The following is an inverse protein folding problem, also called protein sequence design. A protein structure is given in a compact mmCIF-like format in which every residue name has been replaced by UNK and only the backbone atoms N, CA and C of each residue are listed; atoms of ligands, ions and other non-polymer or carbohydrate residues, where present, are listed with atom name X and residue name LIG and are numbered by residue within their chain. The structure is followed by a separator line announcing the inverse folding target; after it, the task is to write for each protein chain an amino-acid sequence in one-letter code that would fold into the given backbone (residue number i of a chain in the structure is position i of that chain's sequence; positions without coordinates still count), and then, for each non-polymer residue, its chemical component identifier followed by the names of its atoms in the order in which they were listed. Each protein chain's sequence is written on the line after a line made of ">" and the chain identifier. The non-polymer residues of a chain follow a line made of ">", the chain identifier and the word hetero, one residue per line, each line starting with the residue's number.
data_IF_641302936072
#
_entry.id   IF_641302936072
#
_cell.length_a   1.000
_cell.length_b   1.000
_cell.length_c   1.000
_cell.angle_alpha   90.00
_cell.angle_beta   90.00
_cell.angle_gamma   90.00
#
_symmetry.space_group_name_H-M   'P 1'
#
loop_
_entity.id
_entity.type
_entity.pdbx_description
1 polymer ?
#
# COMPACT_ATOMS: atom_id res chain seq x y z
N UNK A 1 -8.79 1.77 2.37
CA UNK A 1 -9.28 0.95 0.84
C UNK A 1 -8.94 -0.10 1.07
N UNK A 2 -9.11 -1.63 0.81
CA UNK A 2 -8.74 -2.83 1.00
C UNK A 2 -8.63 -3.74 -0.50
N UNK A 3 -7.75 -4.41 -0.75
CA UNK A 3 -7.33 -5.26 -2.14
C UNK A 3 -7.33 -6.44 -1.66
N UNK A 4 -7.56 -7.94 -2.13
CA UNK A 4 -7.10 -8.98 -2.35
C UNK A 4 -5.26 -9.82 -2.66
N UNK A 5 -4.89 -10.37 -2.15
CA UNK A 5 -3.17 -10.26 -2.12
C UNK A 5 -3.22 -10.18 -3.79
N UNK A 6 -4.05 -11.22 -4.71
CA UNK A 6 -3.79 -11.47 -5.50
C UNK A 6 -3.70 -9.65 -7.14
N UNK A 7 -4.69 -8.91 -6.18
CA UNK A 7 -4.72 -7.62 -7.06
C UNK A 7 -4.21 -6.95 -6.50
N UNK A 8 -3.41 -7.02 -5.26
CA UNK A 8 -2.26 -6.25 -4.84
C UNK A 8 -1.04 -6.54 -5.57
N UNK A 9 -0.58 -7.68 -5.88
CA UNK A 9 0.49 -8.27 -6.18
C UNK A 9 0.35 -7.69 -8.16
N UNK A 10 -0.86 -7.56 -8.18
CA UNK A 10 -1.19 -7.11 -9.79
C UNK A 10 -0.37 -5.62 -10.31
N UNK A 11 -1.32 -4.96 -8.84
CA UNK A 11 -0.87 -3.78 -8.77
C UNK A 11 0.23 -3.25 -8.85
N UNK A 12 1.11 -4.03 -7.75
CA UNK A 12 2.59 -3.85 -7.54
C UNK A 12 3.59 -4.15 -9.05
N UNK A 13 2.71 -4.79 -9.56
CA UNK A 13 3.08 -4.98 -10.75
C UNK A 13 3.35 -3.71 -11.96
N UNK A 14 2.16 -3.17 -11.80
CA UNK A 14 1.88 -2.32 -12.61
C UNK A 14 2.23 -0.68 -12.30
N UNK A 15 2.65 -0.87 -11.47
CA UNK A 15 3.42 0.83 -10.45
C UNK A 15 5.04 0.70 -10.75
N UNK A 16 5.21 -0.31 -10.31
CA UNK A 16 6.87 -0.88 -10.44
C UNK A 16 7.39 -0.68 -9.40
N UNK A 17 8.58 -1.76 -9.33
CA UNK A 17 9.39 -1.72 -7.66
C UNK A 17 10.07 -0.16 -7.26
N UNK A 18 10.47 0.01 -8.63
CA UNK A 18 11.49 1.59 -8.38
C UNK A 18 10.58 2.74 -7.02
N UNK A 19 9.59 2.99 -7.02
CA UNK A 19 8.46 3.53 -6.40
C UNK A 19 7.99 2.65 -4.82
N UNK A 20 8.47 1.58 -4.41
CA UNK A 20 7.87 1.07 -3.38
C UNK A 20 9.00 0.79 -2.64
N UNK A 21 8.77 0.74 -0.99
CA UNK A 21 9.39 0.10 0.01
C UNK A 21 8.63 -0.41 0.56
N UNK A 22 9.42 -1.88 1.03
CA UNK A 22 8.90 -2.67 1.87
C UNK A 22 9.33 -2.92 3.35
N UNK A 23 8.89 -3.12 4.45
CA UNK A 23 9.18 -3.47 5.49
C UNK A 23 7.85 -4.15 6.31
N UNK A 24 8.47 -5.55 6.83
CA UNK A 24 8.36 -5.97 7.97
C UNK A 24 6.57 -6.55 8.02
N UNK A 25 5.52 -6.69 6.94
CA UNK A 25 3.92 -6.54 6.66
C UNK A 25 3.71 -5.35 6.44
N UNK A 26 4.20 -4.42 5.45
CA UNK A 26 3.88 -2.91 5.17
C UNK A 26 4.64 -2.56 4.25
N UNK A 27 3.86 -2.36 3.01
CA UNK A 27 3.91 -1.79 1.97
C UNK A 27 4.41 -0.20 1.29
N UNK A 28 5.20 0.48 1.29
CA UNK A 28 4.43 1.76 1.28
C UNK A 28 5.09 2.07 0.04
N UNK A 29 4.20 2.72 -0.61
CA UNK A 29 4.03 3.38 -2.60
C UNK A 29 4.58 4.95 -2.35
N UNK A 30 5.41 5.18 -2.34
CA UNK A 30 6.17 6.72 -2.83
C UNK A 30 5.43 6.86 -4.13
N UNK A 31 4.09 7.92 -3.81
CA UNK A 31 3.05 8.49 -5.12
C UNK A 31 3.88 9.74 -4.84
N UNK A 32 3.83 10.81 -5.86
CA UNK A 32 4.04 12.17 -6.34
C UNK A 32 3.16 12.72 -5.77
N UNK A 33 2.30 12.41 -5.52
CA UNK A 33 1.11 13.30 -4.29
C UNK A 33 1.48 13.07 -2.92
N UNK A 34 1.88 12.12 -2.77
CA UNK A 34 2.21 11.62 -0.99
C UNK A 34 2.68 10.44 -0.93
N UNK A 35 2.81 9.51 0.28
CA UNK A 35 2.99 8.10 0.60
C UNK A 35 1.49 7.45 0.98
N UNK A 36 1.65 6.63 0.31
CA UNK A 36 0.48 5.62 0.12
C UNK A 36 1.29 4.08 1.39
N UNK A 37 0.87 3.79 2.35
CA UNK A 37 1.04 2.51 3.09
C UNK A 37 0.30 1.70 3.41
N UNK A 38 0.57 0.26 2.55
CA UNK A 38 -0.38 -0.37 2.53
C UNK A 38 0.25 -1.36 3.51
N UNK A 39 -1.07 -2.38 4.32
CA UNK A 39 -0.91 -3.21 5.87
C UNK A 39 -1.05 -4.42 5.29
N UNK A 40 -0.52 -5.85 5.57
CA UNK A 40 -1.06 -6.99 5.35
C UNK A 40 -2.40 -7.18 6.68
N UNK A 41 -3.60 -7.21 6.45
CA UNK A 41 -4.55 -7.67 7.42
C UNK A 41 -5.63 -8.82 6.73
N UNK A 42 -5.03 -9.69 7.28
CA UNK A 42 -5.54 -11.72 6.84
C UNK A 42 -4.95 -12.04 5.52
N UNK A 43 -5.82 -11.93 4.43
CA UNK A 43 -5.72 -12.60 3.24
C UNK A 43 -5.73 -11.41 2.25
N UNK A 44 -5.56 -10.45 2.83
CA UNK A 44 -6.47 -8.90 1.88
C UNK A 44 -4.83 -7.86 2.59
N UNK A 45 -4.39 -6.89 1.67
CA UNK A 45 -3.97 -5.94 2.00
C UNK A 45 -4.73 -4.28 1.68
N UNK A 46 -4.52 -3.49 2.60
CA UNK A 46 -5.58 -2.32 3.05
C UNK A 46 -4.61 -1.43 3.64
N UNK A 47 -5.12 -0.71 2.34
CA UNK A 47 -4.13 1.10 2.98
C UNK A 47 -4.20 1.39 4.39
N UNK A 48 -3.48 1.64 4.94
CA UNK A 48 -3.50 2.42 6.27
C UNK A 48 -3.59 4.01 5.96
N UNK A 49 -4.70 4.12 5.84
CA UNK A 49 -4.94 6.00 5.72
C UNK A 49 -4.49 6.32 7.43
N UNK A 50 -3.49 6.41 7.35
CA UNK A 50 -2.72 7.18 8.46
C UNK A 50 -3.58 8.79 8.41
N UNK A 51 -4.09 8.46 9.61
CA UNK A 51 -5.35 9.55 10.20
C UNK A 51 -5.17 11.19 10.01
N UNK A 52 -4.60 11.52 9.00
CA UNK A 52 -4.58 12.78 8.64
C UNK A 52 -5.89 13.66 8.58
N UNK A 53 -7.37 13.34 8.99
CA UNK A 53 -8.21 14.34 8.87
C UNK A 53 -8.25 13.88 10.58
N UNK A 54 -7.78 14.67 11.22
CA UNK A 54 -7.86 15.27 12.73
C UNK A 54 -7.59 16.16 12.82
N UNK A 55 -8.68 17.36 12.01
CA UNK A 55 -9.13 18.74 12.48
C UNK A 55 -8.18 19.84 12.78
#
# INVERSE_FOLDING_TARGET
>A
MCLTSEAFALFLTTIGAGILSSDAGTVTVHATEGDIEWVAVDNRWCIRESADDAE
#
